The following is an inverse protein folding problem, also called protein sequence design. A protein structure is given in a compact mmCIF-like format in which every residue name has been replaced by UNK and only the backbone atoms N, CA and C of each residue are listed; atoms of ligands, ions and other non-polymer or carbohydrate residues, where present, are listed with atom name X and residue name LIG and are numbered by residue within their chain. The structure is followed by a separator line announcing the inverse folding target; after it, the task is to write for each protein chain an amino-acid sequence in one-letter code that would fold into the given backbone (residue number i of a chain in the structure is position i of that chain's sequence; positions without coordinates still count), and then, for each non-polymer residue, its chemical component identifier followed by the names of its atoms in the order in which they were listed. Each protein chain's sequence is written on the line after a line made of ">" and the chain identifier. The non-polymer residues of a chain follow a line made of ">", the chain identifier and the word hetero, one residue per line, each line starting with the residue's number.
data_IF_210786807602
#
_entry.id   IF_210786807602
#
_cell.length_a   1.000
_cell.length_b   1.000
_cell.length_c   1.000
_cell.angle_alpha   90.00
_cell.angle_beta   90.00
_cell.angle_gamma   90.00
#
_symmetry.space_group_name_H-M   'P 1'
#
loop_
_entity.id
_entity.type
_entity.pdbx_description
1 polymer ?
#
# COMPACT_ATOMS: atom_id res chain seq x y z
N UNK A 1 46.72 -7.44 6.33
CA UNK A 1 45.38 -8.66 6.95
C UNK A 1 44.94 -8.56 5.65
N UNK A 2 44.75 -9.41 4.61
CA UNK A 2 43.97 -9.88 3.69
C UNK A 2 42.47 -10.66 3.90
N UNK A 3 41.52 -9.72 3.24
CA UNK A 3 40.15 -10.25 3.17
C UNK A 3 39.86 -10.73 2.42
N UNK A 4 41.06 -12.30 2.52
CA UNK A 4 40.66 -12.95 1.06
C UNK A 4 39.83 -14.40 1.55
N UNK A 5 39.33 -14.26 2.67
CA UNK A 5 38.58 -15.26 2.76
C UNK A 5 36.87 -15.33 1.90
N UNK A 6 36.44 -16.75 0.88
CA UNK A 6 35.44 -16.81 0.36
C UNK A 6 34.36 -16.88 1.75
N UNK A 7 34.53 -16.75 2.50
CA UNK A 7 33.44 -16.73 3.77
C UNK A 7 32.52 -15.19 3.95
N UNK A 8 33.22 -14.41 3.56
CA UNK A 8 32.73 -13.16 3.75
C UNK A 8 31.64 -12.93 2.38
N UNK A 9 32.21 -13.37 1.26
CA UNK A 9 31.04 -13.35 0.34
C UNK A 9 30.11 -13.84 0.43
N UNK A 10 30.05 -15.34 0.98
CA UNK A 10 28.45 -16.37 1.64
C UNK A 10 27.90 -15.66 2.46
N UNK A 11 28.41 -14.87 3.47
CA UNK A 11 27.90 -14.11 4.74
C UNK A 11 27.12 -12.66 4.25
N UNK A 12 27.81 -12.25 3.30
CA UNK A 12 27.04 -11.18 2.32
C UNK A 12 26.08 -11.43 1.39
N UNK A 13 25.98 -12.84 0.99
CA UNK A 13 24.97 -13.22 0.22
C UNK A 13 24.01 -14.13 0.82
N UNK A 14 24.04 -14.40 2.09
CA UNK A 14 22.97 -14.66 3.23
C UNK A 14 22.46 -13.75 3.73
N UNK A 15 22.85 -12.67 3.99
CA UNK A 15 22.61 -11.55 4.45
C UNK A 15 21.56 -10.60 3.26
N UNK A 16 21.88 -10.13 2.19
CA UNK A 16 21.39 -9.94 1.10
C UNK A 16 20.18 -10.72 0.95
N UNK A 17 20.05 -12.26 0.48
CA UNK A 17 19.08 -13.00 0.54
C UNK A 17 18.01 -12.85 1.54
N UNK A 18 18.16 -12.72 2.94
CA UNK A 18 17.60 -12.17 4.07
C UNK A 18 16.96 -10.97 3.86
N UNK A 19 17.60 -9.84 3.50
CA UNK A 19 16.98 -8.56 3.25
C UNK A 19 15.82 -8.67 2.09
N UNK A 20 16.31 -9.27 0.84
CA UNK A 20 15.18 -9.52 -0.45
C UNK A 20 14.02 -9.91 0.25
N UNK A 21 14.00 -11.05 1.09
CA UNK A 21 12.81 -12.09 1.27
C UNK A 21 12.10 -11.25 2.19
N UNK A 22 13.18 -10.10 3.01
CA UNK A 22 12.07 -9.29 4.03
C UNK A 22 11.07 -8.61 3.54
N UNK A 23 12.01 -7.53 2.76
CA UNK A 23 11.20 -6.78 1.54
C UNK A 23 10.21 -6.76 0.58
N UNK A 24 10.40 -8.59 0.38
CA UNK A 24 9.05 -9.19 -0.40
C UNK A 24 8.21 -9.39 0.39
N UNK A 25 8.52 -9.57 2.03
CA UNK A 25 7.52 -10.05 2.57
C UNK A 25 6.26 -8.75 3.27
N UNK A 26 7.56 -7.54 3.61
CA UNK A 26 6.38 -6.88 3.55
C UNK A 26 5.94 -5.95 2.75
N UNK A 27 6.42 -5.90 1.74
CA UNK A 27 5.57 -5.25 0.55
C UNK A 27 3.97 -6.12 0.38
N UNK A 28 4.68 -7.44 0.68
CA UNK A 28 3.18 -8.28 0.01
C UNK A 28 1.94 -7.42 1.45
N UNK A 29 2.38 -7.35 2.37
CA UNK A 29 1.49 -7.11 3.61
C UNK A 29 1.07 -5.42 3.42
N UNK A 30 1.64 -4.90 2.73
CA UNK A 30 1.30 -3.59 2.47
C UNK A 30 0.02 -2.83 1.64
N UNK A 31 -0.65 -4.23 1.03
CA UNK A 31 -1.51 -3.71 0.00
C UNK A 31 -2.55 -3.76 0.79
N UNK A 32 -3.54 -2.75 1.04
CA UNK A 32 -5.21 -3.13 1.19
C UNK A 32 -5.91 -4.48 0.79
N UNK A 33 -5.87 -5.42 1.79
CA UNK A 33 -6.66 -6.74 1.25
C UNK A 33 -8.02 -5.82 1.35
N UNK A 34 -8.70 -6.08 -0.19
CA UNK A 34 -9.72 -5.49 -0.08
C UNK A 34 -10.90 -7.08 -0.04
N UNK A 35 -12.08 -7.15 1.09
CA UNK A 35 -12.46 -8.34 1.03
C UNK A 35 -13.91 -7.98 0.32
N UNK A 36 -14.76 -8.83 -0.06
CA UNK A 36 -15.70 -9.05 -0.87
C UNK A 36 -17.15 -8.80 0.30
N UNK A 37 -17.91 -7.91 0.21
CA UNK A 37 -19.01 -7.42 0.80
C UNK A 37 -19.85 -8.80 1.32
N UNK A 38 -20.08 -9.51 -0.10
CA UNK A 38 -21.15 -10.87 -0.40
C UNK A 38 -20.72 -12.27 0.24
N UNK A 39 -18.80 -12.55 -0.04
CA UNK A 39 -18.52 -13.61 0.53
C UNK A 39 -16.98 -13.85 1.03
N UNK A 40 -16.45 -12.49 1.46
CA UNK A 40 -15.90 -12.45 2.25
C UNK A 40 -13.95 -12.57 1.45
N UNK A 41 -14.41 -13.04 0.31
CA UNK A 41 -13.34 -13.55 -0.61
C UNK A 41 -12.17 -12.14 -0.94
N UNK A 42 -11.18 -12.42 -0.84
CA UNK A 42 -10.18 -11.69 -1.31
C UNK A 42 -9.63 -11.42 -2.67
N UNK A 43 -9.95 -12.15 -3.60
CA UNK A 43 -10.21 -12.61 -5.03
C UNK A 43 -10.70 -10.81 -5.66
N UNK A 44 -10.45 -10.01 -5.60
CA UNK A 44 -11.13 -9.00 -6.09
C UNK A 44 -10.28 -8.25 -6.87
N UNK A 45 -10.77 -7.59 -8.07
CA UNK A 45 -10.52 -7.08 -9.46
C UNK A 45 -10.96 -5.93 -9.51
N UNK A 46 -10.20 -4.77 -9.27
CA UNK A 46 -10.28 -3.47 -9.41
C UNK A 46 -11.05 -3.03 -10.78
N UNK A 47 -12.45 -2.66 -11.10
CA UNK A 47 -12.96 -2.35 -12.34
C UNK A 47 -13.24 -1.32 -12.75
N UNK A 48 -13.66 -0.18 -11.87
CA UNK A 48 -13.49 1.36 -12.03
C UNK A 48 -13.05 2.13 -10.63
N UNK A 49 -12.63 3.31 -11.23
CA UNK A 49 -11.94 4.36 -10.23
C UNK A 49 -12.77 5.71 -10.33
N UNK A 50 -13.12 6.45 -9.77
CA UNK A 50 -14.22 7.31 -9.75
C UNK A 50 -13.88 8.47 -8.94
N UNK A 51 -13.09 9.49 -8.97
CA UNK A 51 -13.10 10.60 -7.87
C UNK A 51 -14.14 11.53 -7.64
N UNK A 52 -14.92 11.04 -6.43
CA UNK A 52 -15.91 11.53 -6.09
C UNK A 52 -16.06 13.08 -4.89
N UNK A 53 -14.96 13.40 -4.73
CA UNK A 53 -14.92 14.53 -3.67
C UNK A 53 -13.47 15.14 -3.69
N UNK A 54 -12.81 16.44 -3.10
CA UNK A 54 -11.90 16.57 -2.67
C UNK A 54 -11.90 17.86 -1.23
N UNK A 55 -11.62 17.57 -0.54
CA UNK A 55 -11.25 18.28 0.76
C UNK A 55 -10.11 18.51 1.20
N UNK A 56 -9.49 19.68 1.50
CA UNK A 56 -8.47 19.83 2.13
C UNK A 56 -8.06 19.64 3.54
N UNK A 57 -7.53 19.12 3.73
CA UNK A 57 -6.87 18.24 5.19
C UNK A 57 -5.23 19.09 6.04
N UNK A 58 -5.67 19.74 7.03
CA UNK A 58 -4.73 20.55 7.63
C UNK A 58 -3.95 19.44 8.36
N UNK A 59 -2.65 19.39 7.61
CA UNK A 59 -1.36 18.67 8.57
C UNK A 59 -1.89 18.34 9.69
N UNK A 60 -2.38 17.16 10.72
CA UNK A 60 -2.07 17.06 11.67
C UNK A 60 -0.57 17.01 12.18
N UNK A 61 0.70 17.80 12.25
CA UNK A 61 1.64 17.68 13.13
C UNK A 61 2.34 18.84 13.61
N UNK A 62 2.95 18.94 14.85
CA UNK A 62 2.89 20.67 15.50
C UNK A 62 4.23 21.11 15.32
N UNK A 63 4.33 22.16 14.85
CA UNK A 63 5.27 22.88 14.44
C UNK A 63 5.14 24.32 13.60
N UNK A 64 4.87 25.06 14.59
CA UNK A 64 4.83 26.48 13.70
C UNK A 64 4.45 26.87 12.36
N UNK A 65 3.04 27.71 12.35
CA UNK A 65 2.72 28.59 10.99
C UNK A 65 3.19 29.38 10.19
N UNK A 66 4.36 28.57 9.69
CA UNK A 66 5.44 29.91 8.52
C UNK A 66 4.62 29.21 7.46
N UNK A 67 3.94 29.44 6.32
CA UNK A 67 3.52 28.54 4.82
C UNK A 67 3.05 27.09 4.77
N UNK A 68 1.90 27.09 4.70
CA UNK A 68 0.85 26.60 4.96
C UNK A 68 0.96 25.25 4.09
N UNK A 69 1.58 24.37 3.80
CA UNK A 69 1.23 22.82 3.55
C UNK A 69 -0.28 22.39 2.87
N UNK A 70 -0.82 22.98 2.28
CA UNK A 70 -2.27 22.28 1.49
C UNK A 70 -2.01 21.06 1.28
N UNK A 71 -2.45 19.94 2.22
CA UNK A 71 -2.40 18.70 1.67
C UNK A 71 -3.80 18.38 1.26
N UNK A 72 -4.39 18.01 0.05
CA UNK A 72 -5.57 17.71 -0.21
C UNK A 72 -5.70 16.17 0.04
N UNK A 73 -6.69 15.83 0.32
CA UNK A 73 -7.55 14.04 0.46
C UNK A 73 -8.71 14.54 -0.57
N UNK A 74 -7.93 13.34 -1.52
CA UNK A 74 -9.30 13.31 -2.53
C UNK A 74 -9.86 11.75 -2.01
N UNK A 75 -11.03 11.65 -2.71
CA UNK A 75 -12.26 10.63 -2.13
C UNK A 75 -12.26 9.69 -3.47
N UNK A 76 -12.19 8.52 -3.68
CA UNK A 76 -12.08 7.53 -4.84
C UNK A 76 -13.21 6.59 -4.51
N UNK A 77 -14.38 6.81 -5.18
CA UNK A 77 -15.44 5.78 -5.52
C UNK A 77 -15.16 4.45 -6.04
N UNK A 78 -14.38 3.22 -5.55
CA UNK A 78 -13.54 2.29 -6.31
C UNK A 78 -14.86 0.75 -5.87
N UNK A 79 -14.91 0.57 -7.47
CA UNK A 79 -15.48 -0.92 -7.35
C UNK A 79 -14.58 -1.75 -8.14
N UNK A 80 -15.45 -3.15 -6.77
CA UNK A 80 -14.32 -3.98 -7.53
C UNK A 80 -15.66 -5.28 -7.77
N UNK A 81 -14.77 -6.06 -8.59
CA UNK A 81 -15.40 -7.33 -9.23
C UNK A 81 -15.05 -8.56 -8.18
N UNK A 82 -16.07 -9.52 -7.75
CA UNK A 82 -15.49 -10.49 -7.16
C UNK A 82 -15.06 -11.63 -8.12
N UNK A 83 -13.90 -12.13 -8.20
CA UNK A 83 -14.07 -13.20 -8.92
C UNK A 83 -14.36 -15.05 -8.77
N UNK A 84 -14.80 -14.58 -7.20
CA UNK A 84 -15.50 -15.98 -6.64
C UNK A 84 -16.78 -16.14 -6.65
N UNK A 85 -17.86 -15.10 -6.56
CA UNK A 85 -19.50 -14.77 -6.51
C UNK A 85 -19.58 -14.04 -7.71
N UNK A 86 -18.89 -13.59 -8.39
CA UNK A 86 -19.30 -12.32 -9.62
C UNK A 86 -20.27 -11.12 -9.31
N UNK A 87 -20.05 -10.92 -7.81
CA UNK A 87 -20.49 -9.72 -7.55
C UNK A 87 -19.66 -8.51 -7.61
N UNK A 88 -20.09 -7.52 -7.37
CA UNK A 88 -19.43 -6.59 -7.54
C UNK A 88 -19.83 -5.59 -5.90
N UNK A 89 -18.56 -4.72 -5.67
CA UNK A 89 -18.40 -4.79 -4.03
C UNK A 89 -17.69 -3.03 -4.57
N UNK A 90 -18.54 -1.71 -3.83
CA UNK A 90 -18.35 -0.60 -4.33
C UNK A 90 -17.69 -0.36 -2.82
N UNK A 91 -16.76 0.92 -2.72
CA UNK A 91 -15.75 1.36 -1.29
C UNK A 91 -15.07 2.82 -1.89
N UNK A 92 -15.73 3.74 -0.79
CA UNK A 92 -15.01 5.14 -0.65
C UNK A 92 -13.96 4.94 -0.30
N UNK A 93 -12.65 5.17 -1.01
CA UNK A 93 -11.35 5.02 0.02
C UNK A 93 -10.53 6.42 -0.29
N UNK A 94 -10.54 7.11 0.97
CA UNK A 94 -9.60 8.24 0.78
C UNK A 94 -8.23 8.03 0.95
N UNK A 95 -7.92 9.18 -0.21
CA UNK A 95 -6.26 9.11 -0.54
C UNK A 95 -5.92 10.72 -0.29
N UNK A 96 -4.66 10.71 0.18
CA UNK A 96 -3.98 11.95 1.09
C UNK A 96 -3.09 12.24 0.31
N UNK A 97 -2.70 13.20 -0.56
CA UNK A 97 -1.56 13.45 -1.49
C UNK A 97 -0.71 14.52 -0.66
#
# INVERSE_FOLDING_TARGET
>A
MSLDSPIWILIALGAAGMLIYGLRLVNRNSRPQVHCSHCGATAMREIRREPVGSRTVQPTGGGTPAGGDIRLQLDYKVTYHCNRCHQESTFTVPKTF
#
